data_IF_994546384357
#
_entry.id   IF_994546384357
#
_cell.length_a   1.000
_cell.length_b   1.000
_cell.length_c   1.000
_cell.angle_alpha   90.00
_cell.angle_beta   90.00
_cell.angle_gamma   90.00
#
_symmetry.space_group_name_H-M   'P 1'
#
loop_
_entity.id
_entity.type
_entity.pdbx_description
1 polymer ?
#
# COMPACT_ATOMS: atom_id res chain seq x y z
N UNK A 1 60.38 -21.74 74.66
CA UNK A 1 60.88 -22.37 73.77
C UNK A 1 59.68 -22.12 73.08
N UNK A 2 59.29 -20.83 72.57
CA UNK A 2 59.69 -20.96 70.75
C UNK A 2 58.28 -21.80 70.41
N UNK A 3 57.68 -21.36 69.25
CA UNK A 3 57.68 -20.76 68.54
C UNK A 3 56.48 -20.45 67.60
N UNK A 4 56.54 -19.30 66.37
CA UNK A 4 55.93 -18.66 65.54
C UNK A 4 54.29 -18.88 65.42
N UNK A 5 53.68 -17.83 65.09
CA UNK A 5 53.76 -16.48 64.40
C UNK A 5 53.46 -16.68 62.62
N UNK A 6 51.97 -17.12 62.78
CA UNK A 6 51.56 -16.59 61.21
C UNK A 6 51.25 -15.59 60.73
N UNK A 7 51.83 -14.90 59.59
CA UNK A 7 51.84 -14.11 59.22
C UNK A 7 50.44 -13.53 58.64
N UNK A 8 50.27 -12.36 58.54
CA UNK A 8 48.65 -11.73 58.23
C UNK A 8 48.54 -11.37 56.55
N UNK A 9 49.33 -11.62 55.94
CA UNK A 9 49.88 -11.35 54.50
C UNK A 9 48.81 -11.90 53.42
N UNK A 10 47.99 -12.80 53.73
CA UNK A 10 47.37 -13.36 52.91
C UNK A 10 45.25 -12.77 52.33
N UNK A 11 45.19 -12.29 53.46
CA UNK A 11 44.03 -11.93 53.64
C UNK A 11 43.64 -11.29 52.04
N UNK A 12 44.70 -10.28 51.43
CA UNK A 12 44.25 -9.28 50.62
C UNK A 12 44.10 -9.94 49.03
N UNK A 13 44.38 -11.03 48.93
CA UNK A 13 44.37 -11.97 47.97
C UNK A 13 42.60 -12.59 47.66
N UNK A 14 41.94 -12.69 47.99
CA UNK A 14 40.60 -12.88 48.20
C UNK A 14 39.81 -12.00 47.60
N UNK A 15 39.88 -10.90 48.04
CA UNK A 15 38.68 -9.67 47.85
C UNK A 15 39.09 -9.42 46.31
N UNK A 16 39.63 -9.19 45.68
CA UNK A 16 40.36 -9.14 43.77
C UNK A 16 39.30 -8.89 43.22
N UNK A 17 38.75 -10.84 43.09
CA UNK A 17 38.26 -11.39 42.24
C UNK A 17 36.80 -11.27 42.12
N UNK A 18 35.80 -10.26 43.02
CA UNK A 18 34.81 -10.63 43.19
C UNK A 18 34.36 -9.15 42.41
N UNK A 19 35.50 -8.28 42.02
CA UNK A 19 34.70 -7.06 41.35
C UNK A 19 34.72 -6.40 39.96
N UNK A 20 35.53 -7.41 39.49
CA UNK A 20 36.01 -7.62 38.17
C UNK A 20 35.22 -8.46 36.78
N UNK A 21 34.35 -8.99 37.64
CA UNK A 21 32.83 -9.99 36.71
C UNK A 21 31.55 -9.09 36.14
N UNK A 22 31.44 -7.72 37.09
CA UNK A 22 30.47 -7.00 36.95
C UNK A 22 30.35 -6.02 36.19
N UNK A 23 31.75 -5.73 35.64
CA UNK A 23 31.69 -4.51 34.57
C UNK A 23 31.28 -5.33 33.15
N UNK A 24 30.82 -6.08 32.87
CA UNK A 24 31.14 -6.81 31.73
C UNK A 24 29.11 -7.18 31.26
N UNK A 25 28.53 -6.97 32.21
CA UNK A 25 27.22 -7.13 31.73
C UNK A 25 26.46 -5.90 30.85
N UNK A 26 26.85 -5.84 29.76
CA UNK A 26 26.50 -4.95 28.99
C UNK A 26 25.28 -4.87 28.51
N UNK A 27 24.46 -3.88 29.72
CA UNK A 27 22.71 -3.91 29.20
C UNK A 27 22.44 -3.79 27.69
N UNK A 28 21.91 -5.12 26.95
CA UNK A 28 21.86 -5.45 25.91
C UNK A 28 20.21 -4.65 25.74
N UNK A 29 20.07 -3.23 25.32
CA UNK A 29 19.37 -2.59 24.87
C UNK A 29 18.55 -3.19 23.64
N UNK A 30 17.72 -4.30 24.17
CA UNK A 30 16.41 -4.42 23.09
C UNK A 30 16.05 -3.49 22.50
N UNK A 31 15.84 -2.77 21.16
CA UNK A 31 15.66 -1.80 20.98
C UNK A 31 14.29 -2.28 20.58
N UNK A 32 13.18 -1.34 21.07
CA UNK A 32 11.81 -1.86 21.13
C UNK A 32 11.67 -1.41 19.95
N UNK A 33 10.48 -2.70 19.27
CA UNK A 33 10.17 -2.28 17.48
C UNK A 33 9.30 -1.00 17.67
N UNK A 34 9.96 0.17 16.87
CA UNK A 34 9.03 1.34 16.98
C UNK A 34 7.99 1.14 15.81
N UNK A 35 6.92 0.98 17.00
CA UNK A 35 5.57 1.09 15.78
C UNK A 35 5.46 2.63 14.78
N UNK A 36 5.24 2.83 14.11
CA UNK A 36 5.09 3.83 13.65
C UNK A 36 3.66 4.51 13.60
N UNK A 37 3.52 5.67 13.96
CA UNK A 37 2.11 6.10 14.39
C UNK A 37 1.30 5.97 13.69
N UNK A 38 -0.13 5.91 14.45
CA UNK A 38 -0.89 5.36 13.28
C UNK A 38 -1.25 6.72 12.77
N UNK A 39 -1.54 5.72 11.48
CA UNK A 39 -2.22 6.56 9.92
C UNK A 39 -3.10 7.81 10.19
N UNK A 40 -2.43 8.82 9.69
CA UNK A 40 -3.78 10.35 9.86
C UNK A 40 -4.85 9.79 9.09
N UNK A 41 -6.38 10.19 9.45
CA UNK A 41 -7.31 10.30 8.65
C UNK A 41 -7.01 11.25 7.67
N UNK A 42 -7.63 10.78 6.37
CA UNK A 42 -7.93 11.72 5.02
C UNK A 42 -8.36 12.69 4.84
N UNK A 43 -7.52 13.64 4.22
CA UNK A 43 -8.33 15.03 4.25
C UNK A 43 -9.42 14.88 3.41
N UNK A 44 -10.92 15.90 3.85
CA UNK A 44 -11.79 15.93 3.18
C UNK A 44 -11.52 16.09 1.85
N UNK A 45 -12.52 15.75 1.25
CA UNK A 45 -12.93 16.12 -0.71
C UNK A 45 -13.89 16.90 -0.47
N UNK A 46 -13.62 17.67 -1.44
CA UNK A 46 -15.21 18.55 -2.31
C UNK A 46 -16.33 17.21 -2.14
N UNK A 47 -17.11 17.32 -2.06
CA UNK A 47 -18.38 15.96 -2.89
C UNK A 47 -19.06 16.69 -4.08
N UNK A 48 -19.10 15.78 -4.67
CA UNK A 48 -19.42 16.08 -6.48
C UNK A 48 -21.55 16.21 -5.50
N UNK A 49 -21.86 16.73 -6.58
CA UNK A 49 -23.67 16.50 -6.41
C UNK A 49 -24.25 15.01 -6.55
N UNK A 50 -25.46 15.31 -5.52
CA UNK A 50 -26.06 14.25 -5.73
C UNK A 50 -26.04 13.29 -6.83
N UNK A 51 -26.87 14.28 -8.07
CA UNK A 51 -27.40 13.78 -9.37
C UNK A 51 -25.92 13.26 -10.21
N UNK A 52 -24.71 14.01 -10.25
CA UNK A 52 -23.54 13.52 -10.40
C UNK A 52 -22.79 12.35 -9.65
N UNK A 53 -23.14 11.76 -8.75
CA UNK A 53 -22.79 10.75 -7.52
C UNK A 53 -23.75 9.55 -8.34
N UNK A 54 -24.85 9.65 -8.36
CA UNK A 54 -25.74 8.61 -8.55
C UNK A 54 -25.55 8.11 -10.27
N UNK A 55 -25.72 9.46 -11.29
CA UNK A 55 -25.31 9.00 -12.52
C UNK A 55 -23.99 8.48 -12.60
N UNK A 56 -22.89 8.95 -12.00
CA UNK A 56 -21.19 8.04 -12.20
C UNK A 56 -21.69 6.48 -11.96
N UNK A 57 -22.44 6.37 -10.72
CA UNK A 57 -22.68 4.95 -9.89
C UNK A 57 -23.26 4.19 -11.24
N UNK A 58 -24.41 4.81 -11.73
CA UNK A 58 -25.01 4.36 -13.40
C UNK A 58 -23.83 3.42 -14.08
N UNK A 59 -22.74 4.72 -14.57
CA UNK A 59 -22.06 4.93 -15.77
C UNK A 59 -20.93 3.66 -15.19
N UNK A 60 -20.38 3.68 -14.52
CA UNK A 60 -19.58 2.54 -13.68
C UNK A 60 -19.75 1.12 -14.01
N UNK A 61 -21.53 0.77 -13.53
CA UNK A 61 -21.31 -0.34 -13.98
C UNK A 61 -22.41 -0.74 -15.65
N UNK A 62 -22.19 0.09 -16.39
CA UNK A 62 -22.90 -0.29 -17.44
C UNK A 62 -22.09 -0.64 -18.78
N UNK A 63 -22.19 -1.67 -19.13
CA UNK A 63 -21.30 -2.01 -20.40
C UNK A 63 -21.15 -1.37 -21.46
N UNK A 64 -22.65 -0.87 -22.00
CA UNK A 64 -22.44 -0.02 -23.01
C UNK A 64 -21.43 1.10 -23.81
N UNK A 65 -20.82 1.21 -22.55
CA UNK A 65 -19.40 2.35 -22.34
C UNK A 65 -18.52 1.36 -23.24
N UNK A 66 -18.25 0.30 -23.63
CA UNK A 66 -17.61 -0.49 -24.21
C UNK A 66 -17.69 -0.84 -25.82
N UNK A 67 -16.87 -0.81 -26.20
CA UNK A 67 -17.02 -1.42 -28.10
C UNK A 67 -17.89 -2.05 -28.54
N UNK A 68 -18.17 -3.15 -27.52
CA UNK A 68 -19.08 -3.98 -28.08
C UNK A 68 -19.73 -4.30 -26.82
N UNK A 69 -20.21 -3.74 -26.01
CA UNK A 69 -20.98 -3.67 -24.74
C UNK A 69 -20.78 -4.79 -23.94
N UNK A 70 -19.67 -5.54 -23.37
CA UNK A 70 -19.22 -6.69 -22.75
C UNK A 70 -18.70 -6.22 -21.72
N UNK A 71 -18.28 -5.12 -21.28
CA UNK A 71 -17.62 -4.43 -20.49
C UNK A 71 -17.42 -3.36 -19.72
N UNK A 72 -17.55 -3.25 -18.30
CA UNK A 72 -17.89 -2.17 -17.92
C UNK A 72 -16.78 -2.01 -16.97
N UNK A 73 -16.77 -0.84 -16.38
CA UNK A 73 -16.10 0.00 -15.28
C UNK A 73 -15.56 -0.98 -13.87
N UNK A 74 -16.66 -1.66 -13.51
CA UNK A 74 -16.70 -2.98 -12.73
C UNK A 74 -16.54 -4.47 -12.85
N UNK A 75 -16.18 -4.27 -14.34
CA UNK A 75 -15.49 -5.51 -14.57
C UNK A 75 -14.42 -5.91 -14.39
N UNK A 76 -13.35 -4.58 -14.53
CA UNK A 76 -11.72 -5.31 -13.66
C UNK A 76 -11.52 -4.51 -12.37
N UNK A 77 -13.06 -3.76 -12.00
CA UNK A 77 -12.96 -3.01 -10.68
C UNK A 77 -13.86 -3.87 -10.10
N UNK A 78 -13.91 -4.74 -9.36
CA UNK A 78 -14.87 -5.85 -8.97
C UNK A 78 -14.61 -5.40 -7.00
N UNK A 79 -16.38 -4.71 -6.73
CA UNK A 79 -16.49 -4.62 -5.57
C UNK A 79 -16.29 -5.94 -4.73
N UNK A 80 -16.42 -6.99 -4.97
CA UNK A 80 -16.10 -8.11 -4.24
C UNK A 80 -14.70 -8.59 -3.95
N UNK A 81 -13.75 -7.71 -4.80
CA UNK A 81 -12.19 -8.05 -4.55
C UNK A 81 -11.25 -6.67 -4.18
N UNK A 82 -12.40 -5.84 -3.85
CA UNK A 82 -11.54 -4.39 -2.86
C UNK A 82 -11.76 -3.08 -4.31
N UNK A 83 -12.38 -3.72 -5.81
CA UNK A 83 -12.57 -2.77 -6.25
C UNK A 83 -11.26 -2.74 -7.67
N UNK A 84 -10.77 -3.84 -7.48
CA UNK A 84 -9.82 -4.49 -8.30
C UNK A 84 -10.54 -6.14 -9.25
N UNK A 85 -9.62 -6.65 -10.46
CA UNK A 85 -9.78 -7.98 -10.39
C UNK A 85 -9.36 -9.23 -9.73
N UNK A 86 -8.44 -8.59 -9.02
CA UNK A 86 -7.95 -9.89 -7.84
C UNK A 86 -6.97 -10.92 -8.81
N UNK A 87 -6.22 -10.05 -10.18
CA UNK A 87 -5.49 -10.82 -11.19
C UNK A 87 -4.74 -10.32 -11.18
N UNK A 88 -3.14 -11.40 -11.41
CA UNK A 88 -2.00 -11.39 -11.46
C UNK A 88 -1.87 -9.67 -12.75
N UNK A 89 -2.45 -10.26 -13.67
CA UNK A 89 -2.57 -9.46 -15.09
C UNK A 89 -3.71 -9.53 -15.33
N UNK A 90 -3.97 -7.92 -16.20
CA UNK A 90 -5.35 -7.42 -16.42
C UNK A 90 -6.05 -8.37 -17.22
N UNK A 91 -7.42 -8.58 -17.55
CA UNK A 91 -8.07 -9.19 -18.86
C UNK A 91 -8.65 -7.77 -19.33
N UNK A 92 -8.04 -7.59 -20.28
CA UNK A 92 -8.73 -6.57 -21.65
C UNK A 92 -9.83 -6.66 -22.19
N UNK A 93 -10.33 -5.95 -23.24
CA UNK A 93 -11.05 -5.58 -24.52
C UNK A 93 -10.51 -6.78 -25.98
N UNK A 94 -11.49 -7.74 -26.04
CA UNK A 94 -12.27 -8.70 -25.44
C UNK A 94 -11.07 -10.11 -24.90
N UNK A 95 -11.24 -9.95 -23.83
CA UNK A 95 -10.42 -10.98 -22.88
C UNK A 95 -8.69 -11.23 -23.65
N UNK A 96 -8.27 -10.04 -23.92
CA UNK A 96 -6.92 -10.03 -24.06
C UNK A 96 -5.81 -9.90 -22.84
N UNK A 97 -4.58 -10.19 -22.80
CA UNK A 97 -4.44 -10.34 -21.42
C UNK A 97 -2.89 -8.56 -21.47
N UNK A 98 -3.33 -8.33 -20.58
CA UNK A 98 -2.62 -6.66 -20.33
C UNK A 98 -1.68 -7.24 -19.79
N UNK A 99 0.01 -6.04 -19.69
CA UNK A 99 0.59 -6.46 -18.97
C UNK A 99 0.98 -6.03 -17.81
N UNK A 100 0.04 -5.43 -17.31
CA UNK A 100 0.02 -5.45 -16.05
C UNK A 100 -1.44 -5.47 -15.32
N UNK A 101 -1.55 -5.48 -13.81
CA UNK A 101 -2.73 -5.70 -13.14
C UNK A 101 -3.90 -4.86 -12.94
N UNK A 102 -4.69 -4.98 -12.56
CA UNK A 102 -6.03 -3.63 -12.23
C UNK A 102 -5.56 -3.32 -10.95
N UNK A 103 -5.42 -1.46 -11.01
CA UNK A 103 -5.05 -0.99 -9.43
C UNK A 103 -6.49 -1.04 -8.62
N UNK A 104 -6.81 -0.73 -7.20
CA UNK A 104 -8.13 -0.53 -6.87
C UNK A 104 -8.13 0.68 -7.59
N UNK A 105 -10.02 1.33 -7.37
CA UNK A 105 -9.89 2.65 -7.33
C UNK A 105 -10.23 3.12 -6.32
N UNK A 106 -10.35 2.55 -5.06
CA UNK A 106 -10.51 2.75 -3.63
C UNK A 106 -9.33 4.00 -3.57
N UNK A 107 -9.85 5.41 -2.86
CA UNK A 107 -9.14 6.56 -2.83
C UNK A 107 -8.32 7.06 -3.75
N UNK A 108 -8.42 6.73 -4.72
CA UNK A 108 -7.89 6.70 -6.32
C UNK A 108 -7.80 8.72 -6.50
N UNK A 109 -8.81 9.27 -5.90
CA UNK A 109 -8.93 10.55 -5.37
C UNK A 109 -7.93 11.28 -4.96
N UNK A 110 -7.23 11.12 -4.10
CA UNK A 110 -6.68 11.18 -3.50
C UNK A 110 -5.02 11.43 -4.06
N UNK A 111 -4.83 10.67 -5.16
CA UNK A 111 -3.56 10.13 -6.26
C UNK A 111 -3.07 11.28 -6.81
N UNK A 112 -2.08 11.76 -6.68
CA UNK A 112 -1.49 13.01 -7.58
C UNK A 112 -0.69 12.47 -9.47
N UNK A 113 -0.69 11.02 -9.07
CA UNK A 113 -0.08 10.44 -10.44
C UNK A 113 -1.19 9.13 -10.70
N UNK A 114 -1.82 9.11 -11.74
CA UNK A 114 -2.48 7.79 -11.87
C UNK A 114 -2.29 7.06 -13.19
N UNK A 115 -2.57 5.84 -13.06
CA UNK A 115 -2.15 5.15 -13.65
C UNK A 115 -0.68 3.89 -12.72
N UNK A 116 -0.10 3.25 -13.59
CA UNK A 116 1.01 2.27 -12.92
C UNK A 116 2.59 3.04 -13.24
N UNK A 117 2.44 4.10 -14.38
CA UNK A 117 3.61 4.64 -14.85
C UNK A 117 3.69 6.11 -14.61
N UNK A 118 2.35 6.82 -13.60
CA UNK A 118 1.88 8.05 -12.99
C UNK A 118 1.68 8.76 -13.82
N UNK A 119 2.01 8.17 -15.60
CA UNK A 119 1.85 9.62 -16.78
C UNK A 119 0.56 10.50 -16.46
N UNK A 120 -0.68 10.30 -16.02
CA UNK A 120 -1.90 11.08 -15.73
C UNK A 120 -1.57 11.89 -14.70
N UNK A 121 -2.07 12.76 -14.49
CA UNK A 121 -2.28 13.94 -13.05
C UNK A 121 -3.85 14.29 -12.90
N UNK A 122 -4.73 13.77 -13.71
CA UNK A 122 -6.28 13.94 -13.28
C UNK A 122 -7.50 13.01 -13.51
N UNK A 123 -8.41 12.64 -13.04
CA UNK A 123 -9.37 11.37 -13.29
C UNK A 123 -10.19 11.55 -14.70
N UNK A 124 -10.55 12.61 -14.62
CA UNK A 124 -11.63 13.23 -15.97
C UNK A 124 -10.51 12.04 -17.49
N UNK A 125 -9.35 12.51 -17.35
CA UNK A 125 -8.25 12.36 -18.63
C UNK A 125 -8.44 10.70 -18.19
N UNK A 126 -7.88 10.35 -17.10
CA UNK A 126 -7.64 8.93 -17.09
C UNK A 126 -8.78 8.09 -17.63
N UNK A 127 -10.35 8.34 -17.10
CA UNK A 127 -11.49 7.82 -17.54
C UNK A 127 -11.35 8.05 -18.66
N UNK A 128 -11.61 9.02 -19.50
CA UNK A 128 -11.51 9.03 -20.75
C UNK A 128 -10.90 8.25 -21.96
N UNK A 129 -9.06 8.01 -21.31
CA UNK A 129 -8.26 7.16 -21.86
C UNK A 129 -8.80 5.73 -21.83
N UNK A 130 -9.46 5.41 -20.57
CA UNK A 130 -9.44 3.89 -20.03
C UNK A 130 -10.64 3.37 -20.76
N UNK A 131 -11.63 4.32 -21.35
CA UNK A 131 -12.81 4.18 -22.14
C UNK A 131 -11.96 4.13 -23.59
N UNK A 132 -11.40 5.09 -24.10
CA UNK A 132 -10.52 4.94 -25.70
C UNK A 132 -10.16 4.03 -26.07
N UNK A 133 -9.25 3.37 -25.24
CA UNK A 133 -7.89 2.64 -25.25
C UNK A 133 -8.36 1.33 -25.62
N UNK A 134 -7.76 0.73 -26.74
CA UNK A 134 -8.28 -0.56 -27.52
C UNK A 134 -8.08 -1.81 -26.60
N UNK A 135 -7.03 -1.94 -25.01
CA UNK A 135 -6.95 -2.68 -24.40
C UNK A 135 -7.69 -2.85 -23.30
N UNK A 136 -8.63 -1.60 -23.20
CA UNK A 136 -9.55 -1.94 -22.01
C UNK A 136 -11.16 -1.54 -22.31
N UNK A 137 -11.43 -0.52 -22.54
CA UNK A 137 -12.80 -0.70 -23.39
C UNK A 137 -13.18 -0.43 -24.70
N UNK A 138 -12.22 -0.15 -25.07
CA UNK A 138 -12.56 0.16 -26.74
C UNK A 138 -13.43 0.83 -27.22
N UNK A 139 -14.13 1.73 -26.49
CA UNK A 139 -15.21 2.40 -27.13
C UNK A 139 -14.76 3.83 -28.19
N UNK A 140 -15.59 3.96 -29.36
CA UNK A 140 -15.25 4.70 -30.08
C UNK A 140 -15.21 6.03 -29.72
N UNK A 141 -14.18 6.95 -29.67
CA UNK A 141 -13.91 7.98 -29.20
C UNK A 141 -14.54 8.89 -29.75
N UNK A 142 -15.17 9.23 -31.22
CA UNK A 142 -16.12 10.45 -31.83
C UNK A 142 -17.57 10.09 -31.00
N UNK A 143 -17.97 9.04 -29.46
CA UNK A 143 -18.72 9.22 -28.93
C UNK A 143 -18.61 9.69 -27.93
N UNK A 144 -17.54 10.06 -27.21
CA UNK A 144 -16.86 10.94 -26.76
C UNK A 144 -16.79 12.78 -26.65
N UNK A 145 -16.88 13.06 -27.47
CA UNK A 145 -16.96 14.43 -28.15
C UNK A 145 -17.91 15.23 -27.03
#
# INVERSE_FOLDING_TARGET
>A
MLHLGRPWKDIWLTLGFCGLTWALSGFAVWAQPQVPPPLSPLPPLDQPKAEQVELGRFLFFDPRASGDGSLACASCHDPNKGWADGLPLSLGYPASLYFRNTPTVVNVAYQKRLYWDGRLADLPTLVRDSLTEAHFMNIDGRLLE
#
